data_IF_069127101688
#
_entry.id   IF_069127101688
#
_cell.length_a   1.000
_cell.length_b   1.000
_cell.length_c   1.000
_cell.angle_alpha   90.00
_cell.angle_beta   90.00
_cell.angle_gamma   90.00
#
_symmetry.space_group_name_H-M   'P 1'
#
loop_
_entity.id
_entity.type
_entity.pdbx_description
1 polymer ?
#
# COMPACT_ATOMS: atom_id res chain seq x y z
N UNK A 1 -60.59 73.79 -17.28
CA UNK A 1 -59.32 74.40 -16.65
C UNK A 1 -58.02 73.31 -16.23
N UNK A 2 -57.11 73.79 -16.87
CA UNK A 2 -55.43 73.35 -16.65
C UNK A 2 -55.25 72.20 -16.46
N UNK A 3 -54.48 71.49 -16.92
CA UNK A 3 -53.48 70.31 -16.79
C UNK A 3 -52.37 70.83 -16.00
N UNK A 4 -51.88 69.24 -15.28
CA UNK A 4 -50.72 69.67 -15.09
C UNK A 4 -50.10 68.00 -15.66
N UNK A 5 -49.07 68.39 -16.54
CA UNK A 5 -48.20 67.36 -16.76
C UNK A 5 -47.04 66.44 -16.16
N UNK A 6 -47.00 65.61 -15.23
CA UNK A 6 -45.97 65.29 -15.07
C UNK A 6 -45.06 64.31 -14.86
N UNK A 7 -44.05 64.27 -15.38
CA UNK A 7 -42.52 63.69 -16.03
C UNK A 7 -41.73 63.20 -14.90
N UNK A 8 -42.08 61.78 -15.81
CA UNK A 8 -41.57 60.76 -15.01
C UNK A 8 -40.06 60.67 -15.52
N UNK A 9 -39.05 60.81 -14.43
CA UNK A 9 -37.96 60.96 -15.52
C UNK A 9 -37.12 59.16 -14.79
N UNK A 10 -37.01 58.76 -15.80
CA UNK A 10 -36.43 57.71 -15.97
C UNK A 10 -34.98 57.26 -15.78
N UNK A 11 -34.23 57.26 -14.61
CA UNK A 11 -32.81 56.88 -14.28
C UNK A 11 -32.50 55.63 -14.48
N UNK A 12 -31.98 55.07 -15.57
CA UNK A 12 -31.16 54.02 -15.81
C UNK A 12 -30.02 54.19 -15.21
N UNK A 13 -29.75 53.34 -14.09
CA UNK A 13 -28.64 52.38 -13.65
C UNK A 13 -27.70 51.91 -14.33
N UNK A 14 -27.21 52.12 -15.06
CA UNK A 14 -25.91 51.27 -15.94
C UNK A 14 -24.72 50.93 -14.52
N UNK A 15 -25.78 49.48 -14.21
CA UNK A 15 -24.67 48.38 -13.63
C UNK A 15 -23.34 48.25 -14.34
N UNK A 16 -21.74 49.26 -14.22
CA UNK A 16 -20.81 48.24 -13.98
C UNK A 16 -20.26 47.08 -13.77
N UNK A 17 -21.08 45.34 -14.26
CA UNK A 17 -20.32 44.43 -13.62
C UNK A 17 -18.78 44.70 -13.81
N UNK A 18 -17.81 45.00 -13.46
CA UNK A 18 -16.37 45.04 -13.05
C UNK A 18 -15.86 43.45 -13.02
N UNK A 19 -15.81 42.70 -13.89
CA UNK A 19 -15.28 41.20 -14.18
C UNK A 19 -13.83 41.53 -13.26
N UNK A 20 -13.85 40.85 -11.96
CA UNK A 20 -12.46 40.56 -11.65
C UNK A 20 -11.87 39.57 -12.33
N UNK A 21 -10.60 39.63 -13.04
CA UNK A 21 -10.35 38.95 -13.30
C UNK A 21 -10.02 37.30 -12.68
N UNK A 22 -10.84 36.54 -12.89
CA UNK A 22 -10.57 35.04 -12.30
C UNK A 22 -8.76 35.09 -12.40
N UNK A 23 -8.14 34.67 -11.37
CA UNK A 23 -7.01 34.52 -11.47
C UNK A 23 -6.72 32.97 -11.39
N UNK A 24 -6.51 32.45 -12.78
CA UNK A 24 -5.91 31.75 -12.87
C UNK A 24 -4.72 31.61 -11.90
N UNK A 25 -4.75 30.36 -10.92
CA UNK A 25 -3.71 29.93 -10.23
C UNK A 25 -2.96 29.89 -11.22
N UNK A 26 -1.91 30.83 -11.42
CA UNK A 26 -0.62 30.09 -12.62
C UNK A 26 -0.31 28.96 -11.21
N UNK A 27 -0.19 28.27 -11.88
CA UNK A 27 0.66 26.53 -11.77
C UNK A 27 2.14 27.06 -11.65
N UNK A 28 2.29 27.13 -10.42
CA UNK A 28 3.57 27.45 -9.97
C UNK A 28 4.54 26.58 -10.34
N UNK A 29 4.91 27.07 -11.74
CA UNK A 29 6.21 26.09 -11.88
C UNK A 29 7.44 25.65 -11.84
N UNK A 30 7.83 26.32 -10.31
CA UNK A 30 8.67 26.15 -9.24
C UNK A 30 8.22 25.21 -7.98
N UNK A 31 7.21 24.50 -8.25
CA UNK A 31 6.88 23.68 -7.26
C UNK A 31 6.38 22.37 -7.56
N UNK A 32 7.34 21.35 -6.91
CA UNK A 32 7.07 19.95 -7.53
C UNK A 32 6.69 19.11 -6.39
N UNK A 33 5.16 19.18 -6.49
CA UNK A 33 4.49 18.11 -5.24
C UNK A 33 4.28 16.72 -5.20
N UNK A 34 4.69 15.92 -4.22
CA UNK A 34 4.43 14.31 -4.05
C UNK A 34 3.78 13.90 -2.63
N UNK A 35 2.83 13.38 -3.13
CA UNK A 35 2.04 12.18 -2.48
C UNK A 35 2.89 10.51 -2.15
N UNK A 36 2.25 10.39 -1.15
CA UNK A 36 3.17 9.09 -0.12
C UNK A 36 2.22 8.64 0.88
N UNK A 37 1.92 7.48 1.40
CA UNK A 37 1.12 6.70 2.21
C UNK A 37 2.35 7.80 3.54
N UNK A 38 1.22 8.05 4.92
CA UNK A 38 1.62 8.61 6.38
C UNK A 38 2.05 7.43 7.14
N UNK A 39 2.61 6.05 6.85
CA UNK A 39 3.39 5.28 7.07
C UNK A 39 4.57 4.99 6.49
N UNK A 40 4.98 5.66 5.36
CA UNK A 40 6.12 5.39 4.69
C UNK A 40 6.89 6.33 4.92
N UNK A 41 8.17 6.65 4.28
CA UNK A 41 9.46 7.38 4.58
C UNK A 41 9.22 8.64 4.32
N UNK A 42 7.79 9.37 4.36
CA UNK A 42 7.31 10.84 4.26
C UNK A 42 8.46 12.09 4.98
N UNK A 43 8.85 11.93 5.91
CA UNK A 43 10.09 12.79 6.83
C UNK A 43 11.48 12.47 5.97
N UNK A 44 11.65 11.32 5.08
CA UNK A 44 12.96 11.31 4.52
C UNK A 44 12.75 11.97 3.23
N UNK A 45 11.74 11.17 2.64
CA UNK A 45 10.99 12.06 1.37
C UNK A 45 11.27 14.17 1.45
N UNK A 46 11.05 14.54 2.42
CA UNK A 46 11.08 16.25 3.21
C UNK A 46 12.27 15.77 2.84
N UNK A 47 12.98 15.43 3.38
CA UNK A 47 14.66 16.08 3.67
C UNK A 47 15.04 15.56 2.44
N UNK A 48 15.10 14.72 1.00
CA UNK A 48 15.04 14.96 0.00
C UNK A 48 14.93 16.15 -1.17
N UNK A 49 13.20 16.35 -0.60
CA UNK A 49 12.53 17.88 -1.09
C UNK A 49 13.68 18.66 -1.29
N UNK A 50 14.12 18.99 -0.28
CA UNK A 50 15.08 19.82 0.38
C UNK A 50 16.24 19.88 -0.34
N UNK A 51 16.78 18.76 0.01
CA UNK A 51 18.38 18.76 -0.87
C UNK A 51 18.43 19.61 -2.68
N UNK A 52 16.86 18.88 -3.24
CA UNK A 52 16.69 19.00 -4.27
C UNK A 52 16.70 20.94 -4.56
N UNK A 53 15.34 21.45 -3.52
CA UNK A 53 15.45 22.64 -3.61
C UNK A 53 16.68 23.88 -3.46
N UNK A 54 17.22 23.16 -2.91
CA UNK A 54 18.49 23.55 -2.84
C UNK A 54 19.80 23.55 -3.81
N UNK A 55 19.30 22.62 -4.93
CA UNK A 55 20.31 22.71 -5.68
C UNK A 55 19.52 23.00 -6.86
N UNK A 56 18.30 23.34 -7.37
CA UNK A 56 17.56 23.95 -8.27
C UNK A 56 16.26 24.58 -8.10
N UNK A 57 17.01 25.31 -6.91
CA UNK A 57 15.67 26.48 -6.32
C UNK A 57 14.13 26.16 -6.67
N UNK A 58 13.51 24.57 -6.96
CA UNK A 58 12.44 24.30 -7.09
C UNK A 58 12.00 24.03 -5.88
N UNK A 59 10.86 24.50 -5.40
CA UNK A 59 10.60 23.96 -3.94
C UNK A 59 9.48 22.23 -4.24
N UNK A 60 9.81 21.74 -3.14
CA UNK A 60 9.50 20.63 -3.04
C UNK A 60 8.11 20.73 -1.76
N UNK A 61 6.89 19.77 -2.35
CA UNK A 61 6.24 19.74 -1.41
C UNK A 61 5.72 17.90 -0.89
N UNK A 62 5.91 18.12 0.00
CA UNK A 62 5.50 15.97 0.29
C UNK A 62 4.15 16.24 1.40
N UNK A 63 3.13 15.23 0.76
CA UNK A 63 2.12 15.47 1.37
C UNK A 63 1.86 14.03 1.78
N UNK A 64 1.27 13.56 2.98
CA UNK A 64 0.90 12.49 3.04
C UNK A 64 -1.14 12.15 3.41
N UNK A 65 -1.98 12.47 2.34
CA UNK A 65 -3.52 12.52 2.89
C UNK A 65 -3.85 11.36 2.47
N UNK A 66 -4.84 11.25 3.61
CA UNK A 66 -5.57 10.48 4.23
C UNK A 66 -6.89 9.91 2.79
N UNK A 67 -6.84 8.87 2.91
CA UNK A 67 -7.18 8.33 1.50
C UNK A 67 -6.41 8.48 0.44
N UNK A 68 -5.06 8.50 0.35
CA UNK A 68 -4.29 8.86 -0.69
C UNK A 68 -4.49 8.45 -2.03
N UNK A 69 -4.58 7.22 -2.21
CA UNK A 69 -5.23 6.55 -3.70
C UNK A 69 -7.01 7.42 -4.47
N UNK A 70 -7.64 7.24 -3.45
CA UNK A 70 -8.95 7.91 -3.74
C UNK A 70 -8.73 9.17 -4.27
N UNK A 71 -8.02 10.04 -3.36
CA UNK A 71 -7.34 11.73 -3.66
C UNK A 71 -7.13 12.04 -4.75
N UNK A 72 -6.06 10.90 -4.84
CA UNK A 72 -5.28 10.84 -6.28
C UNK A 72 -6.01 10.71 -7.40
N UNK A 73 -7.37 9.56 -7.52
CA UNK A 73 -7.60 9.50 -8.52
C UNK A 73 -8.59 10.18 -8.93
N UNK A 74 -9.17 10.95 -7.80
CA UNK A 74 -10.17 11.99 -8.19
C UNK A 74 -9.67 13.21 -8.43
N UNK A 75 -8.54 13.55 -7.99
CA UNK A 75 -7.84 14.98 -8.47
C UNK A 75 -6.96 15.29 -9.87
N UNK A 76 -6.21 13.72 -9.92
CA UNK A 76 -6.29 13.05 -11.73
C UNK A 76 -7.02 12.74 -12.77
N UNK A 77 -8.13 12.76 -12.11
CA UNK A 77 -9.24 12.74 -13.25
C UNK A 77 -9.66 14.57 -13.41
N UNK A 78 -9.06 15.50 -12.38
CA UNK A 78 -9.76 16.64 -12.53
C UNK A 78 -8.77 17.48 -12.89
N UNK A 79 -7.30 16.80 -13.79
CA UNK A 79 -6.43 17.79 -13.92
C UNK A 79 -5.86 18.42 -12.84
N UNK A 80 -5.66 17.87 -12.05
CA UNK A 80 -4.93 18.76 -10.33
C UNK A 80 -3.73 17.26 -9.96
N UNK A 81 -3.87 17.51 -9.02
CA UNK A 81 -3.25 16.79 -7.66
C UNK A 81 -1.69 16.21 -7.64
N UNK A 82 -0.98 15.73 -7.16
CA UNK A 82 0.38 16.15 -6.96
C UNK A 82 1.23 15.76 -8.39
N UNK A 83 2.46 15.73 -8.40
CA UNK A 83 3.06 15.26 -9.83
C UNK A 83 3.74 14.23 -10.04
N UNK A 84 3.99 13.66 -8.62
CA UNK A 84 4.18 12.37 -8.18
C UNK A 84 3.43 11.69 -7.43
N UNK A 85 3.25 10.52 -7.16
CA UNK A 85 2.16 9.79 -6.66
C UNK A 85 3.98 8.22 -6.54
N UNK A 86 3.72 8.39 -5.17
CA UNK A 86 4.41 7.35 -4.74
C UNK A 86 3.50 6.29 -4.00
N UNK A 87 3.35 4.86 -4.47
CA UNK A 87 2.09 4.12 -3.92
C UNK A 87 2.54 2.26 -4.78
N UNK A 88 1.96 1.61 -4.39
CA UNK A 88 2.01 0.54 -4.11
C UNK A 88 1.53 0.31 -5.82
N UNK A 89 2.10 -0.91 -6.15
CA UNK A 89 1.76 -0.91 -8.00
C UNK A 89 0.51 -1.16 -8.35
N UNK A 90 -0.55 -2.45 -7.47
CA UNK A 90 -1.40 -2.70 -7.75
C UNK A 90 -2.56 -1.75 -8.38
N UNK A 91 -2.51 -0.36 -7.92
CA UNK A 91 -3.20 0.47 -8.27
C UNK A 91 -2.87 0.98 -9.71
N UNK A 92 -1.46 0.56 -10.26
CA UNK A 92 -1.09 1.44 -11.19
C UNK A 92 -1.80 0.87 -12.44
N UNK A 93 -2.42 -0.39 -12.74
CA UNK A 93 -3.21 -0.98 -14.02
C UNK A 93 -4.79 -0.04 -13.49
N UNK A 94 -5.59 0.31 -12.96
CA UNK A 94 -6.60 0.97 -12.76
C UNK A 94 -6.46 2.44 -13.40
N UNK A 95 -4.69 3.40 -12.70
CA UNK A 95 -5.15 4.32 -12.88
C UNK A 95 -4.45 4.79 -14.56
N UNK A 96 -3.91 4.28 -15.15
CA UNK A 96 -3.26 3.67 -16.49
C UNK A 96 -4.41 3.32 -17.17
N UNK A 97 -5.65 2.10 -16.91
CA UNK A 97 -6.82 2.53 -17.85
C UNK A 97 -7.49 3.68 -17.93
N UNK A 98 -7.77 4.54 -16.33
CA UNK A 98 -8.15 5.14 -16.38
C UNK A 98 -7.32 6.66 -17.06
N UNK A 99 -6.25 6.62 -17.47
CA UNK A 99 -5.28 7.27 -18.13
C UNK A 99 -5.05 8.74 -17.18
N UNK A 100 -4.86 8.74 -15.98
CA UNK A 100 -4.27 8.75 -14.57
C UNK A 100 -2.82 9.15 -14.64
N UNK A 101 -2.11 8.46 -15.14
CA UNK A 101 -0.54 8.36 -14.62
C UNK A 101 0.33 8.05 -16.56
N UNK A 102 1.58 8.94 -16.20
CA UNK A 102 1.97 9.14 -17.53
C UNK A 102 3.10 8.08 -17.25
N UNK A 103 3.30 7.20 -18.93
CA UNK A 103 3.93 6.77 -19.09
C UNK A 103 6.01 7.04 -19.13
N UNK A 104 6.62 6.27 -18.49
CA UNK A 104 8.18 6.80 -18.41
C UNK A 104 9.08 5.70 -19.29
N UNK A 105 10.16 6.68 -20.00
CA UNK A 105 11.15 6.21 -20.93
C UNK A 105 12.46 5.62 -19.70
N UNK A 106 12.70 5.32 -18.83
CA UNK A 106 14.10 5.08 -18.07
C UNK A 106 15.13 4.74 -19.52
N UNK A 107 16.53 4.83 -18.94
CA UNK A 107 17.33 4.45 -19.81
C UNK A 107 18.21 3.46 -19.71
N UNK A 108 18.32 2.28 -20.44
CA UNK A 108 18.80 0.55 -20.06
C UNK A 108 19.39 0.75 -18.60
N UNK A 109 20.87 1.92 -18.89
CA UNK A 109 21.51 1.63 -17.77
C UNK A 109 21.48 2.05 -16.86
N UNK A 110 20.13 2.93 -16.33
CA UNK A 110 19.49 3.07 -14.96
C UNK A 110 18.69 1.93 -14.50
N UNK A 111 17.86 1.67 -15.47
CA UNK A 111 17.19 -0.06 -15.35
C UNK A 111 17.67 -1.15 -14.88
N UNK A 112 19.29 -1.36 -15.42
CA UNK A 112 20.17 -2.19 -15.09
C UNK A 112 20.46 -2.48 -13.21
N UNK A 113 20.16 -0.87 -12.92
CA UNK A 113 20.97 -1.08 -11.48
C UNK A 113 19.55 -1.38 -10.53
N UNK A 114 18.43 -1.76 -11.14
CA UNK A 114 17.42 -2.58 -10.26
C UNK A 114 17.05 -3.40 -10.33
N UNK A 115 16.23 -4.80 -9.65
CA UNK A 115 15.60 -6.08 -9.92
C UNK A 115 14.64 -5.65 -11.16
N UNK A 116 14.36 -7.07 -11.81
CA UNK A 116 13.72 -7.07 -12.80
C UNK A 116 12.53 -6.85 -12.45
N UNK A 117 11.83 -7.65 -11.46
CA UNK A 117 10.25 -7.96 -10.76
C UNK A 117 10.59 -6.20 -10.43
N UNK A 118 10.84 -5.51 -10.20
CA UNK A 118 10.79 -3.78 -9.84
C UNK A 118 10.19 -3.37 -11.24
N UNK A 119 10.44 -3.41 -12.20
CA UNK A 119 9.92 -3.14 -13.54
C UNK A 119 8.69 -3.83 -14.21
N UNK A 120 8.91 -5.24 -13.98
CA UNK A 120 7.75 -5.79 -14.25
C UNK A 120 6.54 -5.68 -13.49
N UNK A 121 6.26 -5.21 -12.25
CA UNK A 121 5.27 -4.37 -11.48
C UNK A 121 4.74 -3.27 -12.02
N UNK A 122 5.41 -2.45 -12.75
CA UNK A 122 4.80 -1.50 -13.48
C UNK A 122 5.31 -1.46 -14.91
N UNK A 123 5.28 -3.08 -15.40
CA UNK A 123 5.21 -3.00 -16.93
C UNK A 123 3.78 -3.27 -17.74
N UNK A 124 3.29 -2.91 -18.15
CA UNK A 124 2.12 -3.52 -18.93
C UNK A 124 1.97 -2.70 -20.30
N UNK A 125 1.34 -3.43 -21.42
CA UNK A 125 0.75 -3.01 -22.79
C UNK A 125 2.32 -2.43 -23.35
N UNK A 126 3.40 -3.24 -22.74
CA UNK A 126 4.50 -2.37 -23.80
C UNK A 126 5.56 -1.39 -23.27
N UNK A 127 5.05 -0.80 -22.00
CA UNK A 127 5.23 0.33 -21.61
C UNK A 127 5.36 0.30 -19.96
N UNK A 128 5.97 1.10 -19.42
CA UNK A 128 6.51 1.06 -18.16
C UNK A 128 5.70 2.71 -17.55
N UNK A 129 5.13 2.38 -16.34
CA UNK A 129 4.45 3.52 -15.87
C UNK A 129 4.61 3.60 -14.55
N UNK A 130 5.66 3.30 -14.10
CA UNK A 130 6.25 4.15 -13.03
C UNK A 130 8.33 3.25 -12.48
N UNK A 131 8.89 4.32 -11.45
CA UNK A 131 9.73 3.85 -11.28
C UNK A 131 9.85 2.78 -10.09
N UNK A 132 10.40 1.74 -9.87
CA UNK A 132 10.12 0.48 -8.58
C UNK A 132 11.01 1.32 -7.65
N UNK A 133 10.58 1.39 -6.01
CA UNK A 133 11.34 1.74 -4.92
C UNK A 133 11.82 0.73 -4.45
N UNK A 134 10.84 -0.19 -3.44
CA UNK A 134 10.94 -1.09 -2.76
C UNK A 134 10.82 -2.35 -3.51
N UNK A 135 10.91 -3.52 -3.06
CA UNK A 135 10.13 -4.63 -3.04
C UNK A 135 9.62 -5.26 -1.48
N UNK A 136 8.18 -5.35 -1.00
CA UNK A 136 7.62 -5.12 0.04
C UNK A 136 6.78 -6.70 0.10
N UNK A 137 7.49 -7.41 1.83
CA UNK A 137 6.47 -8.36 1.83
C UNK A 137 6.17 -8.08 3.58
N UNK A 138 5.04 -8.69 3.98
CA UNK A 138 4.36 -8.80 5.01
C UNK A 138 5.27 -10.30 5.88
N UNK A 139 5.60 -9.87 7.06
CA UNK A 139 6.00 -11.15 7.99
C UNK A 139 5.53 -11.38 8.79
N UNK A 140 5.58 -12.54 9.91
CA UNK A 140 5.42 -12.57 11.47
C UNK A 140 6.63 -12.02 11.83
N UNK A 141 6.00 -10.68 13.26
CA UNK A 141 7.26 -9.81 13.90
C UNK A 141 6.89 -10.59 14.90
N UNK A 142 7.92 -10.60 15.60
CA UNK A 142 8.00 -11.81 16.88
C UNK A 142 8.56 -11.23 18.15
N UNK A 143 7.89 -11.05 19.29
CA UNK A 143 8.90 -10.20 20.58
C UNK A 143 9.68 -11.37 20.97
N UNK A 144 11.03 -11.57 21.04
CA UNK A 144 11.92 -12.41 21.57
C UNK A 144 11.73 -12.10 22.83
N UNK A 145 11.58 -11.77 24.15
CA UNK A 145 11.20 -12.01 24.85
C UNK A 145 10.10 -13.00 25.82
N UNK A 146 9.04 -13.05 24.75
CA UNK A 146 7.82 -13.47 24.93
C UNK A 146 8.07 -15.29 24.11
N UNK A 147 8.19 -15.18 22.72
CA UNK A 147 8.47 -15.98 22.25
C UNK A 147 10.27 -16.09 21.72
N UNK A 148 10.50 -17.37 21.77
CA UNK A 148 12.29 -17.30 21.52
C UNK A 148 12.23 -18.61 20.15
N UNK A 149 11.48 -18.80 20.01
CA UNK A 149 11.17 -19.62 18.51
C UNK A 149 9.57 -19.38 18.01
N UNK A 150 9.41 -18.82 16.90
CA UNK A 150 8.31 -18.37 16.28
C UNK A 150 7.80 -19.88 15.73
N UNK A 151 6.53 -19.80 16.11
CA UNK A 151 5.59 -20.99 15.66
C UNK A 151 5.45 -21.57 14.19
N UNK A 152 5.79 -22.64 13.80
CA UNK A 152 5.79 -23.03 12.30
C UNK A 152 4.25 -22.68 11.50
N UNK A 153 3.54 -22.98 12.26
CA UNK A 153 1.69 -23.67 11.72
C UNK A 153 0.93 -22.75 12.85
N UNK A 154 -0.44 -22.02 12.42
CA UNK A 154 -1.22 -21.84 12.78
C UNK A 154 -1.78 -22.23 14.40
N UNK A 155 -1.85 -23.64 14.04
CA UNK A 155 -2.13 -24.71 14.71
C UNK A 155 -1.35 -24.88 16.29
N UNK A 156 0.04 -24.31 16.13
CA UNK A 156 0.67 -24.11 17.20
C UNK A 156 0.62 -22.68 17.81
N UNK A 157 0.34 -21.83 17.02
CA UNK A 157 -0.15 -20.78 17.62
C UNK A 157 -1.45 -20.92 18.92
N UNK A 158 -2.26 -21.65 18.20
CA UNK A 158 -3.90 -21.80 19.07
C UNK A 158 -2.91 -22.59 20.33
N UNK A 159 -2.05 -22.75 20.09
CA UNK A 159 -1.53 -24.08 21.58
C UNK A 159 -0.50 -23.01 22.36
N UNK A 160 -0.04 -21.80 22.03
CA UNK A 160 0.77 -20.80 22.29
C UNK A 160 0.19 -19.95 23.11
N UNK A 161 -1.36 -19.94 22.75
CA UNK A 161 -2.28 -18.62 23.14
C UNK A 161 -2.39 -19.25 24.90
N UNK A 162 -2.89 -20.79 24.89
CA UNK A 162 -3.47 -21.27 25.51
C UNK A 162 -2.00 -20.98 27.12
N UNK A 163 -1.01 -20.80 26.77
CA UNK A 163 0.11 -20.56 28.28
C UNK A 163 0.23 -19.03 28.31
N UNK A 164 0.21 -18.16 27.21
CA UNK A 164 0.59 -16.83 27.55
C UNK A 164 -0.59 -16.29 28.07
N UNK A 165 -2.05 -16.72 27.54
CA UNK A 165 -3.30 -16.29 28.31
C UNK A 165 -3.27 -16.40 29.97
N UNK A 166 -2.68 -17.86 29.98
CA UNK A 166 -2.36 -17.65 32.03
C UNK A 166 -1.80 -16.56 32.21
N UNK A 167 -0.80 -15.66 32.15
CA UNK A 167 -0.28 -14.25 32.07
C UNK A 167 -0.99 -13.25 30.97
N UNK A 168 -2.15 -13.53 31.40
CA UNK A 168 -2.70 -12.35 30.58
C UNK A 168 -2.24 -11.83 29.19
N UNK A 169 -1.62 -12.55 28.41
CA UNK A 169 -1.01 -12.44 27.30
C UNK A 169 -1.72 -12.72 26.14
N UNK A 170 -1.34 -12.51 24.62
CA UNK A 170 -2.24 -12.87 23.23
C UNK A 170 -0.68 -13.60 22.28
N UNK A 171 -1.10 -14.44 21.61
CA UNK A 171 -0.05 -15.17 21.05
C UNK A 171 0.26 -14.08 19.51
N UNK A 172 -1.00 -13.62 18.85
CA UNK A 172 -0.69 -12.92 18.08
C UNK A 172 -2.16 -12.28 17.57
N UNK A 173 -1.80 -11.08 17.23
CA UNK A 173 -2.62 -9.73 16.42
C UNK A 173 -2.78 -9.58 15.56
N UNK A 174 -3.05 -9.16 13.93
CA UNK A 174 -2.93 -7.87 13.30
C UNK A 174 -4.25 -7.44 12.81
N UNK A 175 -4.27 -6.43 11.50
CA UNK A 175 -5.34 -5.95 11.19
C UNK A 175 -5.89 -7.06 10.00
N UNK A 176 -6.63 -8.06 10.58
CA UNK A 176 -7.23 -8.75 9.91
C UNK A 176 -7.70 -8.71 9.05
N UNK A 177 -8.90 -7.60 8.85
CA UNK A 177 -9.92 -7.54 8.02
C UNK A 177 -9.89 -6.38 6.69
N UNK A 178 -8.39 -6.15 6.93
CA UNK A 178 -7.35 -5.75 6.05
C UNK A 178 -6.82 -6.44 5.18
N UNK A 179 -7.23 -6.53 3.95
CA UNK A 179 -7.06 -8.23 3.11
C UNK A 179 -5.63 -8.43 2.69
N UNK A 180 -4.84 -7.43 2.95
CA UNK A 180 -3.12 -7.32 2.49
C UNK A 180 -2.70 -8.38 3.52
N UNK A 181 -3.47 -8.16 4.74
CA UNK A 181 -2.33 -8.49 5.95
C UNK A 181 -3.32 -10.41 6.30
N UNK A 182 -4.17 -10.41 5.54
CA UNK A 182 -4.73 -11.84 6.38
C UNK A 182 -4.85 -12.61 4.72
N UNK A 183 -4.61 -12.16 3.64
CA UNK A 183 -4.28 -13.12 2.52
C UNK A 183 -3.34 -14.17 2.47
N UNK A 184 -2.19 -13.88 3.36
CA UNK A 184 -1.20 -15.36 3.19
C UNK A 184 -2.11 -16.44 3.82
N UNK A 185 -2.69 -16.44 4.27
CA UNK A 185 -4.25 -17.60 5.20
C UNK A 185 -4.72 -17.88 3.82
N UNK A 186 -5.34 -17.39 3.22
CA UNK A 186 -6.35 -18.00 1.77
C UNK A 186 -5.09 -18.31 1.00
N UNK A 187 -4.35 -17.72 0.62
CA UNK A 187 -3.34 -18.31 -0.59
C UNK A 187 -2.35 -19.84 0.27
N UNK A 188 -2.51 -19.98 1.55
CA UNK A 188 -1.63 -20.80 1.70
C UNK A 188 -1.97 -22.43 1.06
N UNK A 189 -3.09 -22.66 1.08
CA UNK A 189 -4.10 -23.98 0.41
C UNK A 189 -4.14 -23.48 -0.96
N UNK A 190 -3.52 -22.05 -2.08
CA UNK A 190 -3.83 -22.03 -3.26
C UNK A 190 -4.83 -21.23 -3.48
N UNK A 191 -5.37 -20.53 -2.73
CA UNK A 191 -6.16 -19.36 -2.56
C UNK A 191 -5.51 -18.27 -3.70
N UNK A 192 -6.08 -17.62 -4.26
CA UNK A 192 -5.46 -16.70 -4.77
C UNK A 192 -6.52 -15.40 -6.01
N UNK A 193 -6.30 -14.18 -5.78
CA UNK A 193 -6.95 -13.44 -6.64
C UNK A 193 -7.86 -13.25 -8.05
N UNK A 194 -6.53 -13.28 -9.07
CA UNK A 194 -6.64 -13.68 -10.27
C UNK A 194 -5.79 -14.61 -10.49
N UNK A 195 -6.75 -15.24 -11.60
CA UNK A 195 -5.68 -16.46 -11.98
C UNK A 195 -4.84 -15.99 -13.43
N UNK A 196 -3.96 -17.06 -14.27
CA UNK A 196 -3.49 -16.15 -15.41
C UNK A 196 -3.61 -17.50 -16.53
N UNK A 197 -3.28 -16.62 -17.76
CA UNK A 197 -4.25 -17.25 -18.35
C UNK A 197 -2.68 -18.02 -19.11
N UNK A 198 -2.92 -18.65 -20.34
CA UNK A 198 -2.05 -19.55 -20.92
C UNK A 198 -0.86 -18.50 -21.74
N UNK A 199 -1.11 -17.59 -21.77
CA UNK A 199 -0.33 -16.48 -22.33
C UNK A 199 0.55 -15.65 -20.97
N UNK A 200 0.12 -16.26 -19.87
CA UNK A 200 1.18 -15.67 -18.37
C UNK A 200 -0.29 -14.34 -18.04
N UNK A 201 -0.48 -13.70 -18.87
CA UNK A 201 -1.54 -12.40 -18.28
C UNK A 201 -2.46 -12.90 -17.03
N UNK A 202 -2.76 -11.57 -16.09
CA UNK A 202 -3.85 -12.36 -15.19
C UNK A 202 -5.36 -11.85 -15.77
N UNK A 203 -5.90 -12.50 -15.26
CA UNK A 203 -7.90 -12.73 -16.13
C UNK A 203 -8.43 -12.52 -15.11
N UNK A 204 -9.21 -11.32 -15.21
CA UNK A 204 -10.43 -10.53 -14.51
C UNK A 204 -11.62 -11.67 -14.24
N UNK A 205 -11.66 -12.46 -14.89
CA UNK A 205 -13.03 -13.51 -14.61
C UNK A 205 -12.30 -14.84 -13.97
N UNK A 206 -11.16 -15.27 -13.46
CA UNK A 206 -10.81 -16.19 -13.07
C UNK A 206 -10.37 -15.71 -11.62
N UNK A 207 -11.43 -16.03 -10.89
CA UNK A 207 -10.96 -15.34 -9.15
C UNK A 207 -11.07 -16.59 -8.38
N UNK A 208 -9.98 -16.48 -7.44
CA UNK A 208 -10.17 -17.79 -7.00
C UNK A 208 -9.66 -17.99 -5.24
N UNK A 209 -10.80 -16.66 -4.85
CA UNK A 209 -10.87 -16.43 -3.81
C UNK A 209 -11.57 -17.10 -2.61
N UNK A 210 -12.76 -17.83 -3.70
CA UNK A 210 -13.63 -18.72 -2.87
C UNK A 210 -13.22 -20.01 -3.30
N UNK A 211 -11.93 -20.74 -3.70
CA UNK A 211 -11.64 -21.72 -4.02
C UNK A 211 -11.52 -23.03 -2.60
N UNK A 212 -11.51 -24.09 -2.44
CA UNK A 212 -11.34 -24.86 -1.00
C UNK A 212 -10.42 -24.62 -0.61
N UNK A 213 -9.04 -23.98 -0.99
CA UNK A 213 -8.16 -23.27 -0.47
C UNK A 213 -7.83 -22.53 0.56
N UNK A 214 -8.94 -21.19 -0.14
CA UNK A 214 -8.80 -20.04 0.39
C UNK A 214 -9.96 -20.11 1.50
N UNK A 215 -11.24 -20.81 1.39
CA UNK A 215 -12.29 -21.36 2.20
C UNK A 215 -11.40 -21.52 3.66
N UNK A 216 -10.46 -22.67 3.11
CA UNK A 216 -9.80 -23.33 4.67
C UNK A 216 -8.92 -22.36 4.89
N UNK A 217 -8.25 -21.30 4.34
CA UNK A 217 -7.32 -20.21 5.22
C UNK A 217 -8.27 -19.32 6.12
N UNK A 218 -9.71 -18.84 5.73
CA UNK A 218 -10.81 -18.13 5.95
C UNK A 218 -11.33 -19.11 7.12
N UNK A 219 -11.31 -20.37 7.23
CA UNK A 219 -11.72 -20.71 8.47
C UNK A 219 -10.69 -20.81 9.75
N UNK A 220 -9.30 -20.96 9.34
CA UNK A 220 -8.22 -20.76 10.26
C UNK A 220 -8.57 -19.08 10.93
N UNK A 221 -8.58 -18.01 10.28
CA UNK A 221 -9.19 -17.02 10.54
C UNK A 221 -10.19 -16.77 11.88
N UNK A 222 -11.32 -17.66 11.02
CA UNK A 222 -12.25 -17.70 12.21
C UNK A 222 -12.22 -18.15 13.64
N UNK A 223 -11.53 -19.48 13.21
CA UNK A 223 -10.84 -20.30 14.26
C UNK A 223 -10.57 -19.59 15.59
N UNK A 224 -9.20 -18.48 15.22
CA UNK A 224 -8.34 -18.02 15.81
C UNK A 224 -9.52 -16.87 16.63
N UNK A 225 -10.33 -16.00 16.34
CA UNK A 225 -11.23 -15.16 16.24
C UNK A 225 -12.50 -16.12 18.10
N UNK A 226 -12.85 -17.56 17.19
CA UNK A 226 -13.95 -17.79 17.82
C UNK A 226 -13.32 -18.73 19.61
N UNK A 227 -11.90 -18.71 19.29
CA UNK A 227 -11.19 -19.19 20.52
C UNK A 227 -10.26 -18.23 21.31
N UNK A 228 -10.68 -17.06 20.62
CA UNK A 228 -10.34 -15.78 21.38
C UNK A 228 -8.91 -15.78 21.68
N UNK A 229 -7.82 -16.28 20.68
CA UNK A 229 -6.50 -15.72 20.69
C UNK A 229 -6.68 -14.34 19.85
N UNK A 230 -7.57 -14.02 19.29
CA UNK A 230 -7.55 -12.33 18.96
C UNK A 230 -8.94 -11.57 19.23
N UNK A 231 -9.19 -10.45 19.58
CA UNK A 231 -10.37 -9.80 19.75
C UNK A 231 -10.83 -9.63 18.82
N UNK A 232 -12.67 -9.32 18.53
CA UNK A 232 -13.15 -9.16 17.79
C UNK A 232 -13.07 -7.17 17.49
N UNK A 233 -12.91 -6.73 16.15
CA UNK A 233 -12.78 -5.34 15.88
C UNK A 233 -11.05 -4.90 16.27
N UNK A 234 -10.38 -5.66 15.85
CA UNK A 234 -8.44 -5.50 16.30
C UNK A 234 -8.73 -4.40 14.42
N UNK A 235 -7.44 -3.56 14.83
CA UNK A 235 -7.10 -2.76 14.05
C UNK A 235 -5.59 -2.29 14.25
N UNK A 236 -5.18 -2.04 12.67
CA UNK A 236 -3.73 -1.79 12.70
C UNK A 236 -2.78 -1.09 13.95
N UNK A 237 -3.68 0.04 14.26
CA UNK A 237 -3.37 0.83 15.45
C UNK A 237 -3.29 0.19 17.24
N UNK A 238 -4.73 -0.67 17.19
CA UNK A 238 -4.96 -1.36 17.98
C UNK A 238 -3.53 -2.86 18.34
N UNK A 239 -3.25 -3.48 16.86
CA UNK A 239 -2.19 -4.09 16.69
C UNK A 239 -0.57 -3.58 17.52
N UNK A 240 -0.24 -2.70 17.14
CA UNK A 240 1.32 -1.84 16.91
C UNK A 240 1.26 -1.55 18.43
N UNK A 241 0.00 -0.84 19.20
CA UNK A 241 0.12 -0.60 20.47
C UNK A 241 0.09 -1.23 21.85
N UNK A 242 -1.28 -3.08 21.26
CA UNK A 242 -0.48 -4.31 22.14
C UNK A 242 0.61 -4.61 22.08
N UNK A 243 1.66 -4.63 20.89
CA UNK A 243 2.99 -5.36 20.81
C UNK A 243 3.52 -4.09 21.58
N UNK A 244 4.15 -3.18 21.02
CA UNK A 244 4.60 -2.17 22.18
C UNK A 244 4.48 -2.26 23.88
N UNK A 245 3.11 -2.44 24.17
CA UNK A 245 3.02 -3.05 25.46
C UNK A 245 3.28 -4.53 25.98
N UNK A 246 3.81 -5.17 25.31
CA UNK A 246 3.63 -6.86 25.18
C UNK A 246 2.78 -7.40 26.23
N UNK A 247 1.43 -6.95 25.80
CA UNK A 247 0.19 -7.60 25.21
C UNK A 247 0.16 -8.69 24.31
N UNK A 248 0.74 -8.32 22.89
CA UNK A 248 0.78 -9.77 22.47
C UNK A 248 2.08 -9.99 22.16
N UNK A 249 2.28 -11.43 22.03
CA UNK A 249 3.90 -11.78 20.92
C UNK A 249 4.04 -11.46 20.11
N UNK A 250 3.15 -11.82 19.15
CA UNK A 250 3.54 -11.68 17.82
C UNK A 250 2.57 -10.66 16.92
N UNK A 251 2.89 -10.02 15.59
CA UNK A 251 2.00 -9.40 14.86
C UNK A 251 2.29 -9.82 14.06
N UNK A 252 1.35 -10.09 12.52
CA UNK A 252 1.69 -9.99 11.20
C UNK A 252 1.62 -8.43 10.74
N UNK A 253 2.76 -7.75 10.18
CA UNK A 253 3.27 -6.52 9.36
C UNK A 253 4.56 -6.36 8.67
N UNK A 254 4.88 -5.16 8.79
CA UNK A 254 5.57 -4.88 7.32
C UNK A 254 6.73 -4.63 7.66
N UNK A 255 7.75 -4.23 7.35
CA UNK A 255 9.15 -3.29 7.67
C UNK A 255 8.87 -1.63 8.14
N UNK A 256 7.64 -1.10 7.48
CA UNK A 256 7.30 -0.01 8.35
C UNK A 256 7.07 0.01 9.88
N UNK A 257 6.48 -1.26 10.06
CA UNK A 257 6.76 -1.24 11.64
C UNK A 257 7.57 -1.37 12.73
N UNK A 258 9.29 -1.89 11.93
CA UNK A 258 10.34 -2.03 13.27
C UNK A 258 10.58 -1.09 13.81
N UNK A 259 10.18 0.45 13.04
CA UNK A 259 10.69 1.48 13.98
C UNK A 259 10.23 2.03 15.44
N UNK A 260 8.97 1.74 15.18
CA UNK A 260 7.52 1.37 15.83
C UNK A 260 8.14 0.27 16.94
N UNK A 261 8.53 -0.92 17.00
CA UNK A 261 9.01 -1.72 18.33
C UNK A 261 10.56 -1.71 18.65
N UNK A 262 11.49 -1.21 18.10
CA UNK A 262 12.45 -0.12 18.23
C UNK A 262 12.35 1.20 19.31
N UNK A 263 11.10 1.93 18.89
CA UNK A 263 11.05 3.15 20.05
C UNK A 263 10.58 2.39 20.83
N UNK A 264 9.39 1.00 20.77
CA UNK A 264 8.95 0.66 21.95
C UNK A 264 10.49 -0.26 22.74
N UNK A 265 11.41 -0.85 22.53
CA UNK A 265 12.37 -1.22 22.89
C UNK A 265 12.20 -2.96 22.85
N UNK A 266 11.60 -3.37 22.42
CA UNK A 266 11.19 -4.62 21.79
C UNK A 266 12.12 -4.92 21.27
N UNK A 267 13.07 -6.40 22.16
CA UNK A 267 13.50 -6.69 20.84
C UNK A 267 13.08 -7.94 20.34
N UNK A 268 12.84 -8.26 19.10
CA UNK A 268 11.80 -8.36 17.88
C UNK A 268 12.95 -9.74 16.98
N UNK A 269 12.01 -10.25 16.49
CA UNK A 269 12.99 -10.75 14.80
C UNK A 269 11.72 -10.67 13.99
N UNK A 270 11.90 -11.34 12.51
CA UNK A 270 11.04 -11.54 11.71
C UNK A 270 11.48 -13.04 11.04
N UNK A 271 9.73 -13.72 10.79
CA UNK A 271 10.04 -14.47 10.59
C UNK A 271 9.15 -14.93 9.22
N UNK A 272 8.58 -16.41 8.35
CA UNK A 272 7.52 -16.52 7.50
C UNK A 272 6.35 -16.64 8.78
N UNK A 273 5.00 -16.09 7.70
CA UNK A 273 4.15 -16.15 8.31
C UNK A 273 3.63 -17.98 8.32
N UNK A 274 3.03 -17.81 10.25
CA UNK A 274 2.54 -19.52 9.71
C UNK A 274 2.00 -20.39 8.97
N UNK A 275 2.12 -21.34 8.46
CA UNK A 275 1.40 -22.04 7.71
C UNK A 275 -0.05 -22.72 8.33
N UNK A 276 -0.68 -22.90 7.36
CA UNK A 276 -2.03 -23.81 7.45
C UNK A 276 -2.39 -24.81 7.38
N UNK A 277 -2.72 -25.70 7.99
CA UNK A 277 -3.06 -27.36 7.41
C UNK A 277 -2.02 -27.74 6.91
N UNK A 278 -0.65 -27.54 7.22
CA UNK A 278 0.68 -27.71 6.98
C UNK A 278 1.40 -27.60 5.21
N UNK A 279 0.60 -26.08 4.95
CA UNK A 279 0.67 -26.20 3.72
C UNK A 279 1.39 -23.83 3.96
N UNK A 280 2.59 -23.80 3.15
CA UNK A 280 2.95 -22.78 3.57
C UNK A 280 2.15 -21.44 3.21
N UNK A 281 2.24 -20.46 3.97
CA UNK A 281 1.30 -19.04 3.55
C UNK A 281 2.30 -18.33 2.50
N UNK A 282 1.15 -17.57 2.03
CA UNK A 282 1.84 -17.12 0.39
C UNK A 282 1.76 -15.54 0.47
N UNK A 283 2.47 -14.65 1.03
CA UNK A 283 2.62 -13.09 1.13
C UNK A 283 1.94 -12.46 -0.31
N UNK A 284 1.82 -11.89 -0.61
CA UNK A 284 1.38 -10.58 -1.51
C UNK A 284 3.08 -9.91 -1.37
N UNK A 285 4.04 -9.96 -2.74
CA UNK A 285 4.96 -9.60 -3.07
C UNK A 285 4.20 -8.54 -3.66
N UNK A 286 4.49 -6.73 -2.88
CA UNK A 286 3.78 -5.49 -3.47
C UNK A 286 5.35 -4.51 -3.76
N UNK A 287 5.10 -3.78 -4.99
CA UNK A 287 6.28 -3.16 -5.51
C UNK A 287 6.03 -1.78 -5.12
N UNK A 288 6.33 -1.17 -4.21
CA UNK A 288 6.59 0.51 -4.10
C UNK A 288 7.11 1.16 -5.33
N UNK A 289 6.49 2.13 -5.71
CA UNK A 289 7.31 2.77 -6.68
C UNK A 289 6.90 4.33 -7.06
N UNK A 290 7.44 4.70 -7.78
CA UNK A 290 6.90 6.06 -8.16
C UNK A 290 6.71 6.67 -9.40
N UNK A 291 5.15 6.95 -9.54
CA UNK A 291 3.82 7.16 -10.50
C UNK A 291 4.06 8.59 -10.86
N UNK A 292 3.88 9.40 -12.43
CA UNK A 292 4.13 9.97 -12.53
C UNK A 292 2.30 10.77 -13.12
N UNK A 293 1.73 11.86 -12.63
CA UNK A 293 0.50 12.36 -12.76
C UNK A 293 0.52 12.94 -14.17
N UNK A 294 -0.34 12.26 -14.95
CA UNK A 294 -0.69 12.90 -16.64
C UNK A 294 -0.71 14.10 -16.39
N UNK A 295 -1.54 14.71 -16.04
CA UNK A 295 -1.62 16.16 -15.98
C UNK A 295 -0.55 17.14 -15.18
N UNK A 296 0.48 16.71 -14.45
CA UNK A 296 1.30 17.31 -14.04
C UNK A 296 2.08 17.76 -15.34
N UNK A 297 2.42 19.31 -15.22
CA UNK A 297 2.93 20.13 -15.81
C UNK A 297 4.76 19.67 -15.71
N UNK A 298 5.19 19.60 -14.49
CA UNK A 298 6.67 19.46 -13.99
C UNK A 298 7.30 17.99 -14.36
N UNK A 299 6.55 17.40 -15.61
CA UNK A 299 6.89 15.46 -16.01
C UNK A 299 8.57 15.40 -16.07
N UNK A 300 9.21 16.55 -16.10
CA UNK A 300 11.12 16.32 -16.34
C UNK A 300 11.39 16.67 -15.00
N UNK A 301 10.95 17.83 -14.31
CA UNK A 301 11.54 17.52 -12.84
C UNK A 301 10.97 16.43 -12.10
N UNK A 302 10.03 15.58 -12.25
CA UNK A 302 9.90 15.02 -11.92
C UNK A 302 10.43 13.27 -12.12
N UNK A 303 10.86 13.45 -13.29
CA UNK A 303 11.99 12.88 -13.76
C UNK A 303 13.37 12.85 -13.11
N UNK A 304 13.57 13.82 -13.08
CA UNK A 304 15.07 14.35 -12.86
C UNK A 304 14.85 13.90 -11.23
N UNK A 305 14.13 14.84 -10.62
CA UNK A 305 13.86 14.07 -8.84
C UNK A 305 13.79 12.57 -8.84
N UNK A 306 13.12 11.66 -9.42
CA UNK A 306 13.34 10.63 -9.18
C UNK A 306 14.38 9.70 -9.62
N UNK A 307 15.11 9.80 -10.93
CA UNK A 307 16.11 9.34 -11.03
C UNK A 307 17.34 9.57 -10.33
N UNK A 308 17.23 10.75 -10.04
CA UNK A 308 18.80 11.31 -9.51
C UNK A 308 18.71 11.96 -8.24
N UNK A 309 17.63 11.78 -7.25
CA UNK A 309 17.46 12.14 -6.04
C UNK A 309 17.05 10.78 -5.03
N UNK A 310 15.50 10.99 -5.82
CA UNK A 310 14.98 9.81 -4.95
C UNK A 310 15.91 8.44 -4.66
N UNK A 311 15.93 7.50 -6.33
CA UNK A 311 16.29 6.62 -6.28
C UNK A 311 18.12 6.10 -6.70
N UNK A 312 18.95 7.24 -5.78
CA UNK A 312 20.10 6.97 -5.51
C UNK A 312 20.42 6.31 -4.26
N UNK A 313 21.75 5.77 -4.47
CA UNK A 313 21.85 5.57 -2.75
C UNK A 313 21.71 6.23 -1.74
N UNK A 314 22.11 7.60 -1.71
CA UNK A 314 21.62 8.34 -0.50
C UNK A 314 20.58 8.83 -0.69
N UNK A 315 19.55 8.77 -1.48
CA UNK A 315 18.48 8.90 -1.34
C UNK A 315 17.40 7.64 -0.73
N UNK A 316 17.66 6.68 -1.20
CA UNK A 316 17.67 5.30 -0.41
C UNK A 316 17.67 5.48 1.01
N UNK A 317 19.32 5.68 1.50
CA UNK A 317 19.53 6.07 2.59
C UNK A 317 18.80 6.78 3.09
N UNK A 318 18.84 7.79 3.24
CA UNK A 318 17.69 8.87 3.84
C UNK A 318 16.05 8.54 3.59
N UNK A 319 15.70 7.46 2.97
CA UNK A 319 14.33 7.18 3.06
C UNK A 319 14.75 6.24 4.16
N UNK A 320 15.34 5.23 4.11
CA UNK A 320 15.80 3.86 4.82
C UNK A 320 15.61 4.41 6.08
N UNK A 321 16.42 5.51 6.57
CA UNK A 321 16.87 5.96 7.98
C UNK A 321 15.73 6.68 8.16
N UNK A 322 14.16 6.79 7.75
CA UNK A 322 13.07 7.33 8.54
C UNK A 322 12.30 5.96 8.76
N UNK A 323 12.42 5.55 7.57
CA UNK A 323 11.28 4.47 7.70
C UNK A 323 11.98 3.77 6.82
N UNK A 324 12.37 1.59 7.52
CA UNK A 324 12.72 0.76 6.93
C UNK A 324 12.21 0.36 5.46
N UNK A 325 12.90 0.64 4.13
CA UNK A 325 12.26 0.15 3.17
C UNK A 325 12.66 -0.95 2.60
N UNK A 326 12.57 -1.90 4.10
CA UNK A 326 13.00 -3.26 4.20
C UNK A 326 13.71 -3.94 2.49
N UNK A 327 12.71 -4.53 1.91
CA UNK A 327 13.76 -5.11 0.57
C UNK A 327 13.87 -3.72 -0.30
N UNK A 328 14.53 -3.45 -1.20
CA UNK A 328 15.07 -2.17 -1.85
C UNK A 328 14.83 -3.12 -3.59
N UNK A 329 14.20 -2.18 -4.59
CA UNK A 329 14.47 -2.96 -5.58
C UNK A 329 15.75 -2.47 -6.21
N UNK A 330 16.30 -1.17 -6.13
CA UNK A 330 17.83 -1.35 -6.50
C UNK A 330 18.70 -2.01 -5.73
N UNK A 331 19.61 -2.85 -6.29
CA UNK A 331 20.36 -3.97 -6.55
C UNK A 331 21.75 -3.46 -5.35
N UNK A 332 22.04 -2.69 -5.51
CA UNK A 332 23.16 -2.33 -4.85
C UNK A 332 23.04 -1.76 -3.27
N UNK A 333 22.36 -1.25 -3.39
CA UNK A 333 21.39 -0.61 -1.97
C UNK A 333 21.27 -2.07 -0.96
N UNK A 334 20.38 -2.79 -2.12
CA UNK A 334 19.83 -3.92 -1.39
C UNK A 334 21.06 -4.83 -0.51
N UNK A 335 21.93 -5.01 -1.80
CA UNK A 335 23.15 -6.05 -1.52
C UNK A 335 23.82 -5.34 0.10
N UNK A 336 23.87 -4.02 0.13
CA UNK A 336 24.24 -3.29 1.15
C UNK A 336 23.29 -3.52 2.61
N UNK A 337 22.55 -4.01 2.51
CA UNK A 337 21.61 -4.23 3.77
C UNK A 337 21.33 -5.98 3.96
N UNK A 338 21.18 -6.61 2.94
CA UNK A 338 21.69 -8.06 2.89
C UNK A 338 21.33 -9.13 4.19
N UNK A 339 22.79 -8.33 4.92
CA UNK A 339 22.97 -9.15 6.16
C UNK A 339 22.17 -9.15 7.15
N UNK A 340 21.54 -8.02 7.09
CA UNK A 340 20.65 -7.29 8.36
C UNK A 340 19.61 -8.62 8.04
N UNK A 341 19.32 -9.65 9.49
CA UNK A 341 18.63 -10.51 9.64
C UNK A 341 17.14 -10.29 9.52
N UNK A 342 16.95 -9.45 10.11
CA UNK A 342 15.51 -8.36 9.46
C UNK A 342 14.94 -8.62 7.86
N UNK A 343 16.35 -7.98 6.99
CA UNK A 343 15.99 -7.84 5.57
C UNK A 343 15.69 -9.28 4.87
N UNK A 344 17.06 -10.23 5.37
CA UNK A 344 16.91 -11.57 4.78
C UNK A 344 15.64 -12.06 5.24
N UNK A 345 15.14 -11.83 6.47
CA UNK A 345 13.78 -13.12 7.06
C UNK A 345 12.95 -12.21 5.85
N UNK A 346 12.80 -10.79 5.73
CA UNK A 346 11.70 -10.54 4.82
C UNK A 346 11.99 -11.11 3.23
N UNK A 347 13.30 -10.95 2.82
CA UNK A 347 14.23 -11.41 1.38
C UNK A 347 13.31 -13.07 1.52
N UNK A 348 13.15 -13.85 2.34
CA UNK A 348 12.67 -15.15 2.36
C UNK A 348 11.34 -15.41 2.30
N UNK A 349 10.11 -14.08 2.69
CA UNK A 349 8.97 -14.05 2.39
C UNK A 349 8.42 -13.58 0.92
N UNK A 350 9.32 -12.98 0.54
CA UNK A 350 9.21 -12.35 -1.05
C UNK A 350 9.43 -13.76 -1.60
N UNK A 351 10.88 -14.51 -1.27
CA UNK A 351 10.59 -15.92 -2.11
C UNK A 351 9.83 -16.63 -2.61
N UNK A 352 9.07 -16.52 -1.78
CA UNK A 352 7.90 -17.80 -1.57
C UNK A 352 6.12 -17.06 -1.66
N UNK A 353 6.66 -15.49 -2.06
CA UNK A 353 4.96 -14.46 -1.99
C UNK A 353 4.78 -15.08 -3.56
N UNK A 354 3.79 -13.84 -3.84
CA UNK A 354 2.63 -14.14 -4.93
C UNK A 354 2.74 -12.66 -5.21
N UNK A 355 3.76 -12.07 -6.71
CA UNK A 355 3.16 -11.09 -7.18
C UNK A 355 1.85 -10.32 -6.94
N UNK A 356 1.42 -9.11 -6.74
CA UNK A 356 -0.15 -8.83 -6.59
C UNK A 356 -0.02 -8.25 -8.06
N UNK A 357 -1.04 -8.72 -8.51
CA UNK A 357 -1.80 -8.09 -9.95
C UNK A 357 -2.36 -7.05 -10.05
N UNK A 358 -1.84 -5.92 -10.76
CA UNK A 358 -1.85 -4.73 -11.27
C UNK A 358 -3.51 -4.31 -12.33
N UNK A 359 -4.10 -5.30 -11.96
CA UNK A 359 -5.01 -5.09 -12.85
C UNK A 359 -6.34 -3.88 -12.66
N UNK A 360 -7.46 -3.22 -13.23
CA UNK A 360 -8.08 -2.29 -12.91
C UNK A 360 -9.14 -3.46 -11.69
N UNK A 361 -9.53 -3.94 -11.66
CA UNK A 361 -10.39 -5.01 -10.96
C UNK A 361 -9.62 -5.67 -9.58
N UNK A 362 -8.37 -5.05 -9.09
CA UNK A 362 -7.64 -4.84 -8.14
C UNK A 362 -8.42 -4.17 -6.90
N UNK A 363 -9.24 -2.97 -7.60
CA UNK A 363 -10.18 -2.01 -6.44
C UNK A 363 -11.17 -2.60 -5.62
N UNK A 364 -11.94 -3.73 -6.50
CA UNK A 364 -13.06 -4.40 -6.39
C UNK A 364 -12.89 -5.41 -5.67
N UNK A 365 -11.23 -6.15 -5.76
CA UNK A 365 -10.85 -7.40 -5.15
C UNK A 365 -10.60 -6.72 -3.62
N UNK A 366 -10.34 -5.73 -3.69
CA UNK A 366 -9.61 -4.93 -2.30
C UNK A 366 -10.96 -5.02 -1.32
N UNK A 367 -12.08 -3.98 -2.17
CA UNK A 367 -13.54 -4.05 -1.36
C UNK A 367 -14.24 -4.94 -0.87
N UNK A 368 -14.27 -5.70 -1.83
CA UNK A 368 -15.29 -6.85 -1.78
C UNK A 368 -14.61 -8.13 -0.60
N UNK A 369 -13.13 -8.29 -0.54
CA UNK A 369 -12.84 -8.86 0.58
C UNK A 369 -12.63 -8.46 1.88
N UNK A 370 -12.42 -6.97 1.64
CA UNK A 370 -12.30 -6.51 3.35
C UNK A 370 -14.15 -6.92 4.05
N UNK A 371 -14.72 -6.41 2.65
CA UNK A 371 -16.49 -6.71 3.62
C UNK A 371 -16.43 -7.92 3.48
N UNK A 372 -15.96 -8.96 3.05
CA UNK A 372 -16.24 -10.59 3.19
C UNK A 372 -15.54 -10.89 4.16
N UNK A 373 -14.23 -10.54 5.15
CA UNK A 373 -13.34 -10.79 6.27
C UNK A 373 -13.88 -10.24 7.21
N UNK A 374 -14.84 -8.64 6.96
CA UNK A 374 -15.38 -7.98 8.14
C UNK A 374 -16.59 -8.93 8.69
N UNK A 375 -17.85 -9.84 7.51
CA UNK A 375 -18.42 -10.70 7.78
C UNK A 375 -18.16 -11.91 8.86
N UNK A 376 -16.92 -12.20 8.18
CA UNK A 376 -16.32 -13.61 8.92
C UNK A 376 -16.23 -13.20 10.10
N UNK A 377 -15.43 -12.41 10.20
CA UNK A 377 -14.65 -12.29 11.65
C UNK A 377 -15.58 -11.43 13.05
N UNK A 378 -17.00 -10.76 12.84
CA UNK A 378 -17.90 -10.44 13.19
C UNK A 378 -19.03 -12.06 13.31
N UNK A 379 -18.85 -12.88 12.70
CA UNK A 379 -19.80 -13.94 12.64
C UNK A 379 -21.13 -13.80 11.94
N UNK A 380 -21.27 -13.00 11.33
CA UNK A 380 -22.06 -12.56 10.16
C UNK A 380 -22.48 -13.44 9.38
N UNK A 381 -21.61 -13.85 8.61
CA UNK A 381 -21.32 -14.93 7.59
C UNK A 381 -20.37 -15.90 8.16
N UNK A 382 -20.44 -17.73 7.56
CA UNK A 382 -19.60 -18.52 7.20
C UNK A 382 -18.46 -18.36 6.48
N UNK A 383 -17.32 -19.01 6.03
CA UNK A 383 -16.36 -18.41 5.50
C UNK A 383 -16.65 -18.74 4.26
N UNK A 384 -17.20 -19.74 3.92
CA UNK A 384 -17.70 -19.96 2.76
C UNK A 384 -18.53 -19.28 2.00
N UNK A 385 -19.33 -18.71 2.46
CA UNK A 385 -20.63 -18.04 2.09
C UNK A 385 -20.18 -16.39 1.63
N UNK A 386 -19.44 -15.86 2.86
CA UNK A 386 -18.52 -14.03 2.34
C UNK A 386 -17.62 -14.72 1.37
N UNK A 387 -16.84 -15.46 0.61
CA UNK A 387 -15.67 -15.45 0.13
C UNK A 387 -16.93 -16.06 -1.26
N UNK A 388 -17.84 -16.56 -1.60
CA UNK A 388 -18.05 -17.54 -3.01
C UNK A 388 -19.02 -15.74 -2.89
N UNK A 389 -19.96 -14.65 -1.99
CA UNK A 389 -20.40 -13.39 -2.18
C UNK A 389 -19.05 -12.45 -2.70
N UNK A 390 -17.87 -12.67 -2.04
CA UNK A 390 -16.71 -11.54 -2.51
C UNK A 390 -16.85 -11.98 -4.18
N UNK A 391 -16.47 -13.01 -4.47
CA UNK A 391 -16.16 -14.15 -5.76
C UNK A 391 -16.89 -13.21 -6.72
N UNK A 392 -17.91 -13.51 -6.54
CA UNK A 392 -19.14 -12.78 -7.04
C UNK A 392 -19.12 -11.09 -7.80
N UNK A 393 -18.74 -10.46 -6.30
CA UNK A 393 -18.92 -8.85 -6.27
C UNK A 393 -17.00 -8.85 -7.18
N UNK A 394 -16.51 -9.47 -7.21
CA UNK A 394 -15.26 -9.07 -8.05
C UNK A 394 -15.32 -9.26 -9.45
N UNK A 395 -16.15 -10.05 -10.21
CA UNK A 395 -16.34 -10.49 -11.54
C UNK A 395 -17.39 -9.62 -11.82
N UNK A 396 -18.59 -9.09 -11.33
CA UNK A 396 -19.53 -8.69 -11.74
C UNK A 396 -18.83 -7.05 -12.16
N UNK A 397 -18.58 -6.13 -13.12
CA UNK A 397 -19.14 -5.04 -13.68
C UNK A 397 -19.76 -3.91 -13.25
#
# INVERSE_FOLDING_TARGET
MFKLISSVSLVAALSLLVAAPARAHAEDKGTLQIWINGDKAFKGLDQLGKKFTEKTGVKVVVEHPDDATGKFQSAAAAHKGPDIMIWAHDRAGEWVSAGLVEPVNPKPKFMSAFEKVGWDAFSFDGKIWGYPLAIEAIGLIYNKALVAKPPASFEEVLTLDKTLAKGGKHAILWDYNNTYFTFPLLAANGGYPFGRTAKGNYSATDVGVNNPGAIKGAEMLAKLIDTGVMPKGATGSAMSAAMGKGEIAMMISGPWDWENMRKAKIDFGVAPIPSVGGKPSKVFICVQGAMINRASTNKELAVEFIENYLLTMDGLKTLDSDVSLGVTAHKEFYKSRAADPLIAATMQNIKNGLLMPSLPEMSRFWSAMESALGNITQGRQKPKEALDAAAQRIKTQ
#
